data_IF_974721744498
#
_entry.id   IF_974721744498
#
_cell.length_a   1.000
_cell.length_b   1.000
_cell.length_c   1.000
_cell.angle_alpha   90.00
_cell.angle_beta   90.00
_cell.angle_gamma   90.00
#
_symmetry.space_group_name_H-M   'P 1'
#
loop_
_entity.id
_entity.type
_entity.pdbx_description
1 polymer ?
#
# COMPACT_ATOMS: atom_id res chain seq x y z
N UNK A 1 -6.20 -56.89 20.95
CA UNK A 1 -5.25 -56.09 20.86
C UNK A 1 -6.16 -55.10 19.74
N UNK A 2 -6.47 -53.36 20.47
CA UNK A 2 -6.85 -52.95 20.29
C UNK A 2 -6.24 -51.79 19.61
N UNK A 3 -5.84 -51.28 17.94
CA UNK A 3 -5.17 -50.19 17.42
C UNK A 3 -6.02 -49.23 17.46
N UNK A 4 -5.20 -47.76 18.59
CA UNK A 4 -5.60 -46.53 18.39
C UNK A 4 -5.51 -46.23 17.35
N UNK A 5 -6.50 -45.39 16.41
CA UNK A 5 -6.16 -44.52 15.27
C UNK A 5 -6.21 -43.13 15.57
N UNK A 6 -4.76 -42.72 15.56
CA UNK A 6 -4.42 -41.33 16.12
C UNK A 6 -4.35 -40.75 14.98
N UNK A 7 -5.50 -40.48 15.02
CA UNK A 7 -5.55 -38.68 13.80
C UNK A 7 -5.21 -37.55 13.56
N UNK A 8 -4.30 -37.42 13.10
CA UNK A 8 -3.66 -36.04 12.89
C UNK A 8 -4.08 -35.24 12.14
N UNK A 9 -4.75 -34.17 12.92
CA UNK A 9 -5.44 -32.52 12.37
C UNK A 9 -4.55 -31.94 12.54
N UNK A 10 -3.84 -32.02 11.05
CA UNK A 10 -2.84 -30.92 10.50
C UNK A 10 -3.71 -29.33 10.11
N UNK A 11 -3.83 -28.68 11.40
CA UNK A 11 -4.59 -27.43 10.81
C UNK A 11 -3.37 -26.21 10.66
N UNK A 12 -3.29 -26.46 8.93
CA UNK A 12 -2.79 -25.83 8.18
C UNK A 12 -3.70 -24.41 8.28
N UNK A 13 -3.00 -23.42 9.42
CA UNK A 13 -3.42 -22.14 9.58
C UNK A 13 -3.06 -21.63 8.29
N UNK A 14 -3.74 -20.89 7.10
CA UNK A 14 -3.17 -20.15 6.04
C UNK A 14 -3.33 -19.15 6.46
N UNK A 15 -2.25 -18.80 7.15
CA UNK A 15 -2.49 -16.83 7.83
C UNK A 15 -2.88 -16.25 6.51
N UNK A 16 -3.92 -15.45 6.20
CA UNK A 16 -4.33 -14.66 5.15
C UNK A 16 -3.55 -13.40 5.12
N UNK A 17 -2.33 -13.53 4.01
CA UNK A 17 -1.68 -12.24 4.04
C UNK A 17 -2.46 -11.32 3.66
N UNK A 18 -2.75 -10.02 4.38
CA UNK A 18 -3.68 -9.12 3.35
C UNK A 18 -2.89 -9.11 2.18
N UNK A 19 -3.45 -9.53 0.70
CA UNK A 19 -3.50 -8.58 -0.58
C UNK A 19 -3.56 -7.64 -0.40
N UNK A 20 -2.65 -6.35 -0.27
CA UNK A 20 -2.59 -4.97 -0.36
C UNK A 20 -2.88 -5.08 -1.78
N UNK A 21 -4.16 -4.57 -1.92
CA UNK A 21 -4.68 -3.63 -3.04
C UNK A 21 -3.77 -2.86 -3.61
N UNK A 22 -2.79 -3.86 -4.77
CA UNK A 22 -1.56 -2.63 -5.30
C UNK A 22 -2.81 -1.68 -6.31
N UNK A 23 -2.68 -0.53 -5.59
CA UNK A 23 -3.49 0.71 -6.23
C UNK A 23 -2.33 1.00 -7.27
N UNK A 24 -2.74 1.02 -8.21
CA UNK A 24 -1.37 1.51 -9.71
C UNK A 24 -0.68 3.12 -8.83
N UNK A 25 0.93 2.79 -8.88
CA UNK A 25 1.22 4.01 -8.33
C UNK A 25 1.54 5.14 -10.01
N UNK A 26 0.93 4.41 -10.83
CA UNK A 26 0.76 5.13 -12.38
C UNK A 26 -0.54 6.47 -12.41
N UNK A 27 -1.50 6.18 -11.14
CA UNK A 27 -2.75 6.89 -10.67
C UNK A 27 -2.26 8.76 -10.68
N UNK A 28 -0.97 8.39 -9.82
CA UNK A 28 -0.25 9.56 -9.57
C UNK A 28 0.42 10.37 -10.06
N UNK A 29 0.62 9.91 -11.41
CA UNK A 29 1.40 10.50 -12.49
C UNK A 29 0.36 10.73 -13.53
N UNK A 30 -0.96 10.87 -13.09
CA UNK A 30 -2.04 11.66 -13.83
C UNK A 30 -1.75 12.85 -13.64
N UNK A 31 -1.56 13.82 -12.02
CA UNK A 31 -1.87 14.73 -11.97
C UNK A 31 -0.10 15.21 -11.61
N UNK A 32 0.53 13.91 -11.74
CA UNK A 32 2.25 14.32 -10.84
C UNK A 32 3.00 14.14 -12.03
N UNK A 33 4.26 15.53 -12.22
CA UNK A 33 5.33 15.04 -12.95
C UNK A 33 6.64 14.95 -11.57
N UNK A 34 7.03 14.00 -10.69
CA UNK A 34 7.90 13.52 -9.71
C UNK A 34 9.03 14.76 -9.76
N UNK A 35 9.62 14.57 -10.83
CA UNK A 35 10.81 15.44 -11.38
C UNK A 35 10.69 17.03 -11.43
N UNK A 36 9.29 17.68 -11.43
CA UNK A 36 8.81 19.21 -11.49
C UNK A 36 8.19 19.29 -10.21
N UNK A 37 7.12 18.25 -9.33
CA UNK A 37 6.26 18.85 -8.52
C UNK A 37 6.67 18.64 -7.34
N UNK A 38 7.71 17.67 -7.20
CA UNK A 38 8.41 17.00 -5.92
C UNK A 38 9.71 17.70 -5.49
N UNK A 39 10.27 17.84 -6.35
CA UNK A 39 11.79 18.54 -6.55
C UNK A 39 11.80 19.20 -5.07
N UNK A 40 12.97 19.18 -4.26
CA UNK A 40 13.39 19.19 -3.17
C UNK A 40 12.76 19.20 -2.06
N UNK A 41 11.17 18.50 -2.30
CA UNK A 41 10.33 18.16 -0.82
C UNK A 41 10.76 16.52 -0.24
N UNK A 42 10.82 16.36 0.88
CA UNK A 42 11.21 14.93 1.52
C UNK A 42 9.94 14.44 1.18
N UNK A 43 10.21 12.53 1.29
CA UNK A 43 9.08 11.60 0.83
C UNK A 43 7.96 11.38 1.93
N UNK A 44 8.05 12.37 3.29
CA UNK A 44 7.22 12.88 4.54
C UNK A 44 6.28 13.81 3.95
N UNK A 45 6.79 15.11 3.16
CA UNK A 45 6.10 16.29 2.59
C UNK A 45 5.00 15.92 1.82
N UNK A 46 5.45 14.79 0.63
CA UNK A 46 5.02 14.66 -0.33
C UNK A 46 3.77 13.61 -0.08
N UNK A 47 4.05 12.55 0.98
CA UNK A 47 3.06 11.63 1.74
C UNK A 47 1.49 12.63 2.58
N UNK A 48 2.61 13.69 3.30
CA UNK A 48 0.79 14.60 3.82
C UNK A 48 0.25 15.46 3.08
N UNK A 49 0.89 15.98 1.79
CA UNK A 49 0.38 16.14 0.94
C UNK A 49 -0.79 15.65 0.13
N UNK A 50 -0.60 14.31 -0.16
CA UNK A 50 -1.19 13.19 -0.68
C UNK A 50 -2.35 12.80 -0.21
N UNK A 51 -2.16 12.70 1.39
CA UNK A 51 -3.21 12.15 2.03
C UNK A 51 -3.97 13.34 2.67
N UNK A 52 -3.68 14.84 2.11
CA UNK A 52 -4.80 15.49 2.38
C UNK A 52 -5.84 15.20 1.44
N UNK A 53 -7.55 14.66 2.00
CA UNK A 53 -8.34 14.63 1.12
C UNK A 53 -9.05 16.03 1.36
N UNK A 54 -9.14 17.12 0.74
CA UNK A 54 -9.50 18.60 1.17
C UNK A 54 -8.87 18.45 -0.87
N UNK A 55 -8.02 18.28 -1.14
CA UNK A 55 -7.56 17.85 -2.15
C UNK A 55 -8.43 17.15 -3.01
N UNK A 56 -9.38 17.56 -4.02
CA UNK A 56 -10.23 16.51 -4.71
C UNK A 56 -9.85 15.13 -5.43
N UNK A 57 -8.53 15.65 -6.20
CA UNK A 57 -7.84 14.23 -6.51
C UNK A 57 -7.26 13.53 -5.59
N UNK A 58 -7.57 13.65 -4.17
CA UNK A 58 -6.22 12.83 -3.27
C UNK A 58 -7.41 12.45 -2.60
N UNK A 59 -8.72 12.65 -2.31
CA UNK A 59 -9.76 11.73 -1.80
C UNK A 59 -10.31 10.72 -1.59
N UNK A 60 -9.99 10.09 -2.94
CA UNK A 60 -9.60 8.32 -2.62
C UNK A 60 -8.09 7.67 -2.21
N UNK A 61 -7.84 8.22 -1.70
CA UNK A 61 -6.48 7.98 -1.21
C UNK A 61 -6.68 7.70 0.65
N UNK A 62 -8.04 8.13 0.84
CA UNK A 62 -8.25 7.71 2.50
C UNK A 62 -8.64 6.15 2.33
N UNK A 63 -8.53 5.87 1.21
CA UNK A 63 -9.25 3.98 1.30
C UNK A 63 -7.61 3.62 1.58
N UNK A 64 -6.66 4.10 0.87
CA UNK A 64 -5.07 3.51 1.45
C UNK A 64 -4.27 3.38 2.64
N UNK A 65 -4.54 2.41 3.24
CA UNK A 65 -3.23 2.65 4.56
C UNK A 65 -2.28 3.78 4.34
N UNK A 66 -1.44 3.79 5.61
CA UNK A 66 -0.31 5.23 5.38
C UNK A 66 1.01 3.98 4.91
N UNK A 67 1.24 2.96 5.29
CA UNK A 67 2.23 2.12 4.92
C UNK A 67 1.84 2.35 2.95
N UNK A 68 0.30 1.72 2.62
CA UNK A 68 0.28 1.66 1.20
C UNK A 68 0.98 2.75 0.11
N UNK A 69 0.34 4.03 0.78
CA UNK A 69 0.10 5.13 0.13
C UNK A 69 2.15 5.36 0.48
N UNK A 70 2.83 5.51 1.38
CA UNK A 70 4.23 5.09 1.70
C UNK A 70 5.18 4.77 0.63
N UNK A 71 4.58 3.62 0.33
CA UNK A 71 5.25 2.70 -0.56
C UNK A 71 5.13 3.24 -1.85
N UNK A 72 3.75 3.81 -2.20
CA UNK A 72 3.67 4.22 -3.55
C UNK A 72 5.06 5.33 -4.33
N UNK A 73 4.41 6.45 -3.24
CA UNK A 73 5.20 7.25 -3.06
C UNK A 73 6.71 6.89 -3.15
N UNK A 74 7.22 5.87 -2.24
CA UNK A 74 8.56 5.72 -2.03
C UNK A 74 9.01 5.05 -3.82
N UNK A 75 8.41 4.06 -4.23
CA UNK A 75 8.41 3.69 -5.86
C UNK A 75 8.24 4.95 -7.25
N UNK A 76 7.72 5.32 -6.53
CA UNK A 76 7.59 6.64 -7.59
C UNK A 76 8.89 7.90 -7.63
N UNK A 77 9.57 8.21 -6.54
CA UNK A 77 10.70 8.43 -5.93
C UNK A 77 12.44 8.04 -7.13
N UNK A 78 12.06 6.61 -6.89
CA UNK A 78 13.08 5.65 -7.58
C UNK A 78 13.15 5.38 -8.96
N UNK A 79 11.82 6.07 -9.73
CA UNK A 79 11.60 6.07 -11.16
C UNK A 79 12.69 7.23 -11.69
#
# INVERSE_FOLDING_TARGET
MTKRVTSLFLSSLLLGAPLAVAQDDALCLDCHLPEEDWVGMSAEEIFATARDTEIKRHADNQELSDEELKAMIASLLEK
#
